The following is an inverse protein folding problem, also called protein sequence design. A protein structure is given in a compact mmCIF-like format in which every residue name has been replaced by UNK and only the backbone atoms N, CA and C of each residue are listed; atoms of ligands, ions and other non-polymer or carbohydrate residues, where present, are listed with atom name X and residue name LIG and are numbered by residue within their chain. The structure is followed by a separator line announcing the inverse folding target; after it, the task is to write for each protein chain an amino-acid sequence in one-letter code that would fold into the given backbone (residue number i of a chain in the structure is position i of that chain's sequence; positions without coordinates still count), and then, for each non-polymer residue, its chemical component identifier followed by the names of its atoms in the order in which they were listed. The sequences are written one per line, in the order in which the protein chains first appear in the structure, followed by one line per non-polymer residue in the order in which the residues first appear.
data_IF_859861160601
#
_entry.id   IF_859861160601
#
_cell.length_a   1.000
_cell.length_b   1.000
_cell.length_c   1.000
_cell.angle_alpha   90.00
_cell.angle_beta   90.00
_cell.angle_gamma   90.00
#
_symmetry.space_group_name_H-M   'P 1'
#
loop_
_entity.id
_entity.type
_entity.pdbx_description
1 polymer ?
#
# COMPACT_ATOMS: atom_id res chain seq x y z
N UNK A 1 -27.96 20.50 6.17
CA UNK A 1 -27.68 19.40 7.03
C UNK A 1 -25.59 20.26 7.41
N UNK A 2 -25.93 19.48 8.80
CA UNK A 2 -24.75 19.97 9.58
C UNK A 2 -22.77 19.21 8.85
N UNK A 3 -22.30 19.97 8.77
CA UNK A 3 -21.08 19.61 8.38
C UNK A 3 -20.68 18.32 8.48
N UNK A 4 -20.98 18.22 10.12
CA UNK A 4 -20.66 16.84 10.27
C UNK A 4 -21.45 15.59 9.43
N UNK A 5 -22.56 15.91 9.18
CA UNK A 5 -23.48 15.00 8.72
C UNK A 5 -23.21 14.42 7.13
N UNK A 6 -23.15 15.73 6.80
CA UNK A 6 -22.11 15.55 5.32
C UNK A 6 -20.64 14.90 5.22
N UNK A 7 -20.19 14.99 6.17
CA UNK A 7 -19.00 14.25 6.49
C UNK A 7 -19.02 12.36 6.68
N UNK A 8 -20.62 12.36 7.53
CA UNK A 8 -21.00 10.54 7.90
C UNK A 8 -21.30 10.27 6.53
N UNK A 9 -21.89 10.63 5.52
CA UNK A 9 -22.78 10.45 4.99
C UNK A 9 -21.22 10.23 3.39
N UNK A 10 -20.65 10.97 3.56
CA UNK A 10 -19.74 10.72 2.58
C UNK A 10 -18.55 9.54 2.91
N UNK A 11 -18.43 9.81 4.21
CA UNK A 11 -17.44 8.30 5.02
C UNK A 11 -18.30 7.07 4.37
N UNK A 12 -19.53 7.14 5.14
CA UNK A 12 -20.23 5.53 5.06
C UNK A 12 -20.55 5.53 3.12
N UNK A 13 -20.82 6.68 2.03
CA UNK A 13 -20.51 6.56 0.78
C UNK A 13 -18.98 5.62 0.56
N UNK A 14 -18.29 5.95 0.84
CA UNK A 14 -17.06 5.50 0.92
C UNK A 14 -16.85 4.13 0.90
N UNK A 15 -17.06 3.77 2.05
CA UNK A 15 -17.07 2.66 2.71
C UNK A 15 -17.97 1.56 2.14
N UNK A 16 -19.03 1.88 1.79
CA UNK A 16 -19.80 1.37 0.81
C UNK A 16 -18.97 0.54 -0.69
N UNK A 17 -18.43 1.88 -1.15
CA UNK A 17 -17.68 1.35 -2.25
C UNK A 17 -16.36 0.66 -2.35
N UNK A 18 -15.91 0.42 -1.27
CA UNK A 18 -14.65 -0.42 -0.78
C UNK A 18 -14.93 -1.76 -0.57
N UNK A 19 -16.33 -2.25 -0.46
CA UNK A 19 -16.76 -3.66 0.50
C UNK A 19 -16.52 -5.08 -0.60
N UNK A 20 -16.92 -4.75 -1.80
CA UNK A 20 -15.87 -5.39 -2.67
C UNK A 20 -14.69 -5.61 -2.66
N UNK A 21 -13.44 -4.95 -2.77
CA UNK A 21 -12.55 -4.69 -1.89
C UNK A 21 -12.22 -5.66 -0.54
N UNK A 22 -12.72 -5.59 0.00
CA UNK A 22 -12.32 -5.81 1.03
C UNK A 22 -12.67 -7.97 1.53
N UNK A 23 -13.86 -7.43 0.99
CA UNK A 23 -13.97 -9.13 0.61
C UNK A 23 -12.84 -9.71 -0.39
N UNK A 24 -12.50 -8.92 -1.51
CA UNK A 24 -11.21 -9.60 -1.93
C UNK A 24 -10.20 -10.03 -1.43
N UNK A 25 -9.40 -9.29 -0.08
CA UNK A 25 -8.76 -8.80 0.52
C UNK A 25 -8.95 -10.33 1.50
N UNK A 26 -9.84 -9.93 2.12
CA UNK A 26 -10.23 -11.18 2.68
C UNK A 26 -9.82 -12.61 2.43
N UNK A 27 -10.29 -12.81 0.95
CA UNK A 27 -10.50 -14.09 0.21
C UNK A 27 -9.22 -14.57 0.28
N UNK A 28 -8.11 -13.40 -0.19
CA UNK A 28 -6.39 -13.22 -0.35
C UNK A 28 -5.65 -14.03 0.89
N UNK A 29 -6.17 -12.90 1.83
CA UNK A 29 -5.39 -13.38 3.26
C UNK A 29 -5.94 -14.68 3.44
N UNK A 30 -7.01 -15.35 3.92
CA UNK A 30 -7.05 -16.32 3.94
C UNK A 30 -6.34 -17.67 3.70
N UNK A 31 -5.68 -17.33 2.12
CA UNK A 31 -4.95 -18.45 1.58
C UNK A 31 -3.64 -18.08 1.40
N UNK A 32 -3.38 -16.32 1.42
CA UNK A 32 -2.01 -16.11 1.37
C UNK A 32 -1.16 -15.37 2.28
N UNK A 33 -1.88 -14.98 3.35
CA UNK A 33 -1.70 -14.01 3.97
C UNK A 33 -2.33 -13.79 5.15
N UNK A 34 -3.03 -15.03 6.10
CA UNK A 34 -3.10 -15.55 7.01
C UNK A 34 -3.30 -14.32 7.97
N UNK A 35 -2.17 -13.60 8.62
CA UNK A 35 -1.90 -12.65 9.67
C UNK A 35 -2.16 -11.18 9.07
N UNK A 36 -3.09 -11.16 8.32
CA UNK A 36 -3.87 -9.62 7.56
C UNK A 36 -5.52 -10.11 7.34
N UNK A 37 -5.54 -11.09 7.90
CA UNK A 37 -7.36 -11.73 7.66
C UNK A 37 -7.79 -10.77 9.25
N UNK A 38 -8.98 -10.10 8.63
CA UNK A 38 -10.11 -9.03 9.40
C UNK A 38 -10.50 -8.02 8.45
N UNK A 39 -10.32 -7.79 6.70
CA UNK A 39 -11.04 -7.11 6.33
C UNK A 39 -12.51 -6.83 6.27
N UNK A 40 -13.42 -7.73 6.33
CA UNK A 40 -14.72 -8.17 6.88
C UNK A 40 -15.14 -7.82 7.97
N UNK A 41 -14.13 -7.47 9.23
CA UNK A 41 -14.73 -7.20 10.82
C UNK A 41 -14.19 -8.25 11.37
N UNK A 42 -14.86 -7.94 13.04
CA UNK A 42 -14.11 -9.00 13.64
C UNK A 42 -14.50 -10.13 13.54
N UNK A 43 -13.10 -11.05 14.21
CA UNK A 43 -13.31 -12.58 14.17
C UNK A 43 -12.81 -13.02 16.08
N UNK A 44 -13.50 -14.27 15.91
CA UNK A 44 -13.69 -14.69 16.99
C UNK A 44 -11.93 -14.92 18.02
N UNK A 45 -12.06 -14.80 19.41
CA UNK A 45 -10.25 -15.26 19.70
C UNK A 45 -9.90 -16.47 19.43
N UNK A 46 -9.04 -16.65 19.41
CA UNK A 46 -8.24 -17.96 19.14
C UNK A 46 -8.90 -19.18 17.93
N UNK A 47 -9.66 -18.23 16.93
CA UNK A 47 -9.85 -18.94 15.73
C UNK A 47 -8.61 -19.26 15.03
N UNK A 48 -8.85 -20.29 14.05
CA UNK A 48 -7.82 -20.83 13.47
C UNK A 48 -7.90 -20.04 12.45
N UNK A 49 -6.61 -19.75 12.15
CA UNK A 49 -6.21 -18.64 10.38
C UNK A 49 -5.85 -19.42 9.24
N UNK A 50 -5.72 -20.83 9.00
CA UNK A 50 -4.92 -21.88 8.15
C UNK A 50 -5.73 -22.61 7.48
N UNK A 51 -7.39 -22.91 7.76
CA UNK A 51 -7.91 -23.96 7.07
C UNK A 51 -8.25 -24.01 5.74
N UNK A 52 -7.68 -22.69 5.43
CA UNK A 52 -7.51 -22.38 3.98
C UNK A 52 -6.55 -22.09 2.96
N UNK A 53 -5.58 -22.52 3.77
CA UNK A 53 -4.13 -22.59 3.28
C UNK A 53 -4.14 -24.30 2.48
N UNK A 54 -3.51 -24.53 1.46
CA UNK A 54 -3.61 -25.63 0.95
C UNK A 54 -2.29 -25.92 0.81
N UNK A 55 -1.20 -25.31 0.52
CA UNK A 55 0.37 -24.85 0.36
C UNK A 55 1.22 -24.27 0.50
N UNK A 56 2.33 -24.19 0.98
CA UNK A 56 3.12 -22.80 1.57
C UNK A 56 3.62 -22.08 0.35
N UNK A 57 3.35 -22.27 -0.96
CA UNK A 57 4.21 -21.54 -1.82
C UNK A 57 3.79 -20.22 -2.30
N UNK A 58 2.27 -20.38 -1.96
CA UNK A 58 1.86 -18.89 -2.12
C UNK A 58 2.13 -17.41 -1.52
N UNK A 59 2.49 -18.20 0.00
CA UNK A 59 3.30 -17.60 0.85
C UNK A 59 3.96 -16.74 1.00
N UNK A 60 5.25 -17.77 0.31
CA UNK A 60 6.71 -17.57 0.55
C UNK A 60 7.21 -16.60 -1.18
N UNK A 61 6.06 -17.18 -2.13
CA UNK A 61 6.04 -16.22 -3.17
C UNK A 61 5.69 -14.67 -2.93
N UNK A 62 5.07 -14.70 -2.38
CA UNK A 62 4.32 -13.08 -1.62
C UNK A 62 5.41 -12.74 -1.04
N UNK A 63 5.98 -12.98 -0.13
CA UNK A 63 7.30 -12.06 0.66
C UNK A 63 8.12 -12.09 -0.13
N UNK A 64 8.80 -13.27 -0.99
CA UNK A 64 9.89 -13.13 -1.83
C UNK A 64 9.74 -11.67 -2.90
N UNK A 65 7.99 -11.62 -3.37
CA UNK A 65 7.67 -10.55 -4.32
C UNK A 65 8.04 -8.82 -3.72
N UNK A 66 7.07 -9.14 -2.43
CA UNK A 66 7.45 -8.07 -1.86
C UNK A 66 9.08 -7.57 -1.26
N UNK A 67 9.92 -8.08 -1.28
CA UNK A 67 11.13 -8.19 -1.10
C UNK A 67 12.11 -7.66 -2.50
N UNK A 68 11.62 -8.23 -3.64
CA UNK A 68 12.15 -7.58 -5.07
C UNK A 68 11.68 -6.23 -4.99
N UNK A 69 10.34 -6.09 -4.40
CA UNK A 69 9.59 -5.14 -4.92
C UNK A 69 10.70 -4.07 -3.75
N UNK A 70 10.46 -3.86 -2.97
CA UNK A 70 11.34 -3.38 -1.87
C UNK A 70 12.88 -2.52 -2.24
N UNK A 71 13.24 -3.61 -3.08
CA UNK A 71 14.83 -4.21 -3.62
C UNK A 71 14.79 -2.73 -4.62
N UNK A 72 13.69 -2.39 -5.40
CA UNK A 72 13.71 -2.23 -6.93
C UNK A 72 12.79 -1.04 -6.81
N UNK A 73 12.07 -0.74 -6.06
CA UNK A 73 11.19 1.25 -5.90
C UNK A 73 12.35 1.55 -5.08
N UNK A 74 12.46 1.40 -3.22
CA UNK A 74 13.13 2.20 -2.70
C UNK A 74 14.21 1.44 -2.53
N UNK A 75 15.80 1.33 -3.40
CA UNK A 75 16.68 0.90 -3.02
C UNK A 75 17.53 1.46 -2.21
N UNK A 76 18.16 0.89 -0.97
CA UNK A 76 18.63 1.57 -0.15
C UNK A 76 20.07 2.19 -0.10
N UNK A 77 20.73 1.61 -1.18
CA UNK A 77 22.11 1.77 -1.62
C UNK A 77 22.12 2.74 -2.41
N UNK A 78 20.96 3.19 -2.74
CA UNK A 78 20.66 4.42 -3.83
C UNK A 78 19.97 5.54 -4.21
N UNK A 79 19.52 6.48 -4.78
CA UNK A 79 18.93 7.61 -4.87
C UNK A 79 17.63 7.01 -5.89
N UNK A 80 16.71 6.79 -5.57
CA UNK A 80 15.52 6.20 -6.13
C UNK A 80 14.32 7.37 -6.97
N UNK A 81 14.71 8.67 -6.57
CA UNK A 81 14.16 10.02 -6.90
C UNK A 81 15.04 10.59 -7.33
N UNK A 82 14.50 11.94 -8.04
CA UNK A 82 15.35 13.21 -7.99
C UNK A 82 14.29 14.47 -7.60
N UNK A 83 14.65 15.75 -7.28
CA UNK A 83 14.03 16.84 -7.12
C UNK A 83 14.00 17.63 -8.96
N UNK A 84 12.53 18.02 -8.92
CA UNK A 84 13.04 19.20 -10.03
C UNK A 84 11.70 20.48 -9.23
N UNK A 85 11.97 21.62 -10.42
CA UNK A 85 11.12 22.61 -10.05
C UNK A 85 9.55 22.67 -11.06
N UNK A 86 8.72 22.85 -10.95
CA UNK A 86 7.85 23.05 -11.89
C UNK A 86 8.19 24.30 -12.73
N UNK A 87 9.18 25.09 -12.51
CA UNK A 87 9.28 26.37 -13.82
C UNK A 87 10.83 25.29 -14.69
N UNK A 88 10.18 24.96 -15.89
CA UNK A 88 11.07 24.70 -16.52
C UNK A 88 12.65 24.85 -17.16
N UNK A 89 12.58 26.04 -17.21
CA UNK A 89 14.08 27.14 -17.37
C UNK A 89 14.76 27.06 -16.16
N UNK A 90 14.33 27.10 -14.54
CA UNK A 90 14.94 26.49 -14.12
C UNK A 90 15.96 25.17 -14.02
N UNK A 91 15.28 24.46 -13.91
CA UNK A 91 15.87 22.95 -14.64
C UNK A 91 16.81 22.85 -15.91
N UNK A 92 16.95 24.02 -16.49
CA UNK A 92 18.19 23.84 -17.65
C UNK A 92 19.71 24.65 -16.86
N UNK A 93 19.33 25.33 -15.41
CA UNK A 93 20.57 25.74 -15.24
C UNK A 93 21.21 24.81 -13.98
N UNK A 94 22.65 24.61 -14.55
CA UNK A 94 23.61 23.73 -13.86
C UNK A 94 23.52 23.81 -12.25
N UNK A 95 23.58 25.12 -12.15
CA UNK A 95 23.83 25.33 -10.45
C UNK A 95 22.11 24.81 -9.50
N UNK A 96 20.76 24.96 -10.09
CA UNK A 96 19.74 24.38 -9.98
C UNK A 96 19.64 23.23 -9.68
N UNK A 97 20.19 22.29 -10.71
CA UNK A 97 20.29 20.77 -10.82
C UNK A 97 21.34 20.24 -9.61
N UNK A 98 22.49 20.56 -9.47
CA UNK A 98 23.54 20.48 -8.54
C UNK A 98 23.03 20.73 -7.27
N UNK A 99 22.18 22.01 -6.75
CA UNK A 99 21.47 22.02 -5.54
C UNK A 99 20.59 21.05 -5.52
N UNK A 100 19.74 20.53 -6.41
CA UNK A 100 18.98 19.37 -5.93
C UNK A 100 19.56 18.29 -5.75
N UNK A 101 20.91 17.91 -6.51
CA UNK A 101 21.59 16.56 -6.32
C UNK A 101 22.06 16.68 -4.76
N UNK A 102 22.87 17.85 -4.51
CA UNK A 102 22.91 18.10 -3.21
C UNK A 102 22.15 17.71 -1.94
N UNK A 103 20.94 18.25 -1.73
CA UNK A 103 19.43 18.30 -1.01
C UNK A 103 18.83 16.94 -1.28
N UNK A 104 18.80 16.27 -2.42
CA UNK A 104 18.24 15.05 -2.65
C UNK A 104 18.59 13.96 -1.68
#
# INVERSE_FOLDING_TARGET
MSKIEDMCHRYNSLKGSRGNWESHWEEIAERVLPRQIGFLGARSDGEKKTQKIFDSRPQIALDRFASVMDSMLTPRQSKWHNLRTTDEALNRQFAVQDWFYQVN
#
